data_IF_730786853352
#
_entry.id   IF_730786853352
#
_cell.length_a   1.000
_cell.length_b   1.000
_cell.length_c   1.000
_cell.angle_alpha   90.00
_cell.angle_beta   90.00
_cell.angle_gamma   90.00
#
_symmetry.space_group_name_H-M   'P 1'
#
loop_
_entity.id
_entity.type
_entity.pdbx_description
1 polymer ?
#
# COMPACT_ATOMS: atom_id res chain seq x y z
N UNK A 1 45.59 -54.76 -19.77
CA UNK A 1 44.60 -54.91 -20.03
C UNK A 1 44.13 -53.81 -19.02
N UNK A 2 43.27 -52.31 -19.60
CA UNK A 2 42.70 -51.20 -18.25
C UNK A 2 42.27 -51.10 -18.79
N UNK A 3 40.90 -51.24 -18.09
CA UNK A 3 39.29 -51.17 -18.28
C UNK A 3 39.27 -49.84 -17.03
N UNK A 4 39.15 -48.37 -18.34
CA UNK A 4 38.87 -47.43 -17.97
C UNK A 4 37.71 -47.08 -17.62
N UNK A 5 37.29 -47.01 -16.32
CA UNK A 5 35.69 -46.38 -16.06
C UNK A 5 35.48 -45.39 -15.86
N UNK A 6 35.29 -44.10 -16.68
CA UNK A 6 34.66 -42.92 -17.09
C UNK A 6 33.54 -42.66 -15.92
N UNK A 7 33.99 -42.19 -14.72
CA UNK A 7 33.38 -41.72 -13.67
C UNK A 7 33.02 -40.45 -14.18
N UNK A 8 31.52 -40.33 -14.98
CA UNK A 8 30.90 -38.75 -14.90
C UNK A 8 30.12 -38.74 -13.23
N UNK A 9 30.70 -37.60 -12.73
CA UNK A 9 30.53 -36.83 -11.72
C UNK A 9 29.07 -36.20 -12.67
N UNK A 10 28.29 -36.72 -12.09
CA UNK A 10 26.48 -35.83 -11.67
C UNK A 10 26.66 -34.60 -10.94
N UNK A 11 26.96 -33.26 -11.41
CA UNK A 11 26.88 -32.11 -10.61
C UNK A 11 25.62 -32.17 -10.80
N UNK A 12 24.90 -32.02 -9.12
CA UNK A 12 23.47 -31.80 -9.33
C UNK A 12 23.40 -30.77 -9.59
N UNK A 13 22.27 -30.22 -10.47
CA UNK A 13 21.84 -28.65 -10.61
C UNK A 13 21.50 -28.44 -9.55
N UNK A 14 22.33 -27.56 -8.82
CA UNK A 14 21.93 -26.84 -7.30
C UNK A 14 20.85 -25.71 -8.34
N UNK A 15 19.53 -25.67 -8.10
CA UNK A 15 18.86 -24.95 -7.95
C UNK A 15 19.42 -23.46 -7.29
N UNK A 16 19.55 -22.21 -7.74
CA UNK A 16 20.28 -21.39 -7.67
C UNK A 16 18.93 -20.87 -7.60
N UNK A 17 18.28 -20.83 -6.52
CA UNK A 17 16.77 -20.04 -5.97
C UNK A 17 18.03 -18.55 -5.79
N UNK A 18 18.07 -17.55 -7.13
CA UNK A 18 18.57 -16.31 -6.92
C UNK A 18 17.53 -15.59 -5.68
N UNK A 19 17.70 -15.46 -4.77
CA UNK A 19 16.87 -14.29 -3.71
C UNK A 19 17.30 -13.15 -4.13
N UNK A 20 16.55 -12.72 -5.02
CA UNK A 20 16.78 -11.22 -5.58
C UNK A 20 16.70 -10.42 -3.94
N UNK A 21 17.60 -10.29 -3.23
CA UNK A 21 17.65 -9.63 -2.11
C UNK A 21 17.48 -8.02 -2.51
N UNK A 22 16.62 -7.31 -2.59
CA UNK A 22 15.81 -5.96 -2.96
C UNK A 22 16.63 -5.24 -1.94
N UNK A 23 17.98 -4.79 -1.67
CA UNK A 23 18.87 -4.13 -1.27
C UNK A 23 18.13 -2.41 -1.11
N UNK A 24 17.86 -2.26 -0.26
CA UNK A 24 17.61 -0.88 -0.42
C UNK A 24 19.00 -0.46 -0.56
N UNK A 25 19.36 0.54 -1.23
CA UNK A 25 19.92 1.65 -1.71
C UNK A 25 20.69 2.38 -0.30
N UNK A 26 21.67 2.38 0.04
CA UNK A 26 22.36 2.50 1.40
C UNK A 26 21.67 4.11 1.31
N UNK A 27 21.58 5.04 -0.02
CA UNK A 27 21.20 6.57 0.42
C UNK A 27 19.66 6.40 0.18
N UNK A 28 18.75 5.48 0.33
CA UNK A 28 17.39 5.52 0.58
C UNK A 28 16.89 5.97 1.95
N UNK A 29 16.70 6.97 2.51
CA UNK A 29 16.64 7.27 3.88
C UNK A 29 14.58 8.19 4.14
N UNK A 30 14.02 7.54 4.94
CA UNK A 30 12.41 7.90 4.27
C UNK A 30 12.33 9.26 4.69
N UNK A 31 13.10 10.10 6.22
CA UNK A 31 13.42 10.61 6.82
C UNK A 31 13.61 11.93 5.86
N UNK A 32 14.95 11.44 4.94
CA UNK A 32 15.59 12.48 4.10
C UNK A 32 14.28 12.53 2.84
N UNK A 33 13.50 11.97 2.29
CA UNK A 33 12.32 12.14 1.42
C UNK A 33 11.32 12.98 2.00
N UNK A 34 10.95 13.02 3.46
CA UNK A 34 9.91 13.87 3.94
C UNK A 34 10.73 15.16 4.07
N UNK A 35 11.78 15.70 4.26
CA UNK A 35 12.59 16.76 4.57
C UNK A 35 12.46 17.37 3.14
N UNK A 36 12.70 16.75 2.30
CA UNK A 36 12.97 16.97 0.72
C UNK A 36 10.87 17.65 0.35
N UNK A 37 10.49 16.51 0.53
CA UNK A 37 8.83 16.93 0.34
C UNK A 37 8.16 18.24 0.80
N UNK A 38 8.45 18.59 2.17
CA UNK A 38 8.60 19.44 3.01
C UNK A 38 9.10 20.97 3.07
N UNK A 39 9.87 20.66 1.69
CA UNK A 39 10.39 22.01 1.35
C UNK A 39 10.39 22.29 -0.71
N UNK A 40 9.43 21.49 -1.07
CA UNK A 40 9.01 21.26 -2.23
C UNK A 40 9.96 20.63 -3.26
N UNK A 41 10.92 20.23 -2.33
CA UNK A 41 11.83 18.55 -3.85
C UNK A 41 10.81 17.26 -3.57
N UNK A 42 10.01 17.61 -4.49
CA UNK A 42 9.20 15.96 -4.70
C UNK A 42 10.52 15.58 -5.81
N UNK A 43 10.48 15.60 -6.53
CA UNK A 43 11.69 14.80 -7.28
C UNK A 43 12.52 13.98 -6.01
N UNK A 44 13.21 14.94 -5.23
CA UNK A 44 14.18 13.97 -4.31
C UNK A 44 13.03 12.82 -3.27
N UNK A 45 12.48 13.48 -2.93
CA UNK A 45 11.33 12.91 -2.29
C UNK A 45 10.89 11.51 -2.47
N UNK A 46 10.44 11.69 -4.07
CA UNK A 46 10.18 10.78 -4.54
C UNK A 46 11.22 9.38 -4.90
N UNK A 47 12.31 10.36 -5.02
CA UNK A 47 13.65 9.28 -4.83
C UNK A 47 14.28 8.51 -4.23
N UNK A 48 14.13 9.08 -2.93
CA UNK A 48 14.02 8.35 -1.67
C UNK A 48 13.48 6.97 -1.11
N UNK A 49 11.53 7.56 -1.79
CA UNK A 49 10.70 6.93 -1.44
C UNK A 49 10.54 5.44 -1.97
N UNK A 50 10.43 5.67 -3.52
CA UNK A 50 10.28 4.36 -3.95
C UNK A 50 10.68 3.03 -3.97
N UNK A 51 12.30 3.21 -3.86
CA UNK A 51 12.93 2.02 -3.10
C UNK A 51 12.57 1.38 -2.18
N UNK A 52 12.31 2.27 -0.60
CA UNK A 52 11.73 1.62 0.47
C UNK A 52 9.78 1.29 0.29
N UNK A 53 9.23 1.90 -0.80
CA UNK A 53 7.88 1.32 -1.17
C UNK A 53 8.36 -0.21 -1.55
N UNK A 54 9.10 -0.30 -2.68
CA UNK A 54 8.98 -1.52 -3.60
C UNK A 54 9.19 -2.50 -2.03
N UNK A 55 9.93 -1.97 -1.51
CA UNK A 55 10.45 -2.86 -0.28
C UNK A 55 9.52 -3.24 0.70
N UNK A 56 8.35 -2.65 0.27
CA UNK A 56 7.33 -2.86 1.13
C UNK A 56 6.96 -2.09 2.62
N UNK A 57 7.88 -0.86 2.70
CA UNK A 57 7.92 -0.24 4.11
C UNK A 57 6.44 0.77 3.39
N UNK A 58 5.30 0.75 4.96
CA UNK A 58 4.14 1.24 4.40
C UNK A 58 4.21 3.06 4.44
N UNK A 59 4.90 3.05 5.07
CA UNK A 59 5.21 4.76 5.16
C UNK A 59 5.30 5.56 4.09
N UNK A 60 6.27 4.60 3.09
CA UNK A 60 7.01 5.43 1.72
C UNK A 60 6.20 5.20 0.59
N UNK A 61 4.97 3.87 0.94
CA UNK A 61 3.83 3.66 -0.14
C UNK A 61 2.89 4.60 0.16
N UNK A 62 2.27 5.00 1.59
CA UNK A 62 1.43 5.84 1.82
C UNK A 62 2.02 7.58 0.97
N UNK A 63 3.11 7.78 1.13
CA UNK A 63 3.47 8.48 0.66
C UNK A 63 3.88 8.70 -0.62
N UNK A 64 4.37 7.88 -1.37
CA UNK A 64 3.64 7.66 -3.05
C UNK A 64 2.49 7.65 -3.63
N UNK A 65 1.42 7.04 -2.81
CA UNK A 65 0.13 7.27 -2.90
C UNK A 65 -0.35 9.17 -2.92
N UNK A 66 0.09 9.16 -1.52
CA UNK A 66 -0.09 11.20 -2.05
C UNK A 66 0.54 11.57 -3.08
N UNK A 67 1.88 11.78 -3.31
CA UNK A 67 2.21 12.40 -4.39
C UNK A 67 1.27 12.15 -5.73
N UNK A 68 1.27 10.63 -5.90
CA UNK A 68 0.20 10.40 -6.87
C UNK A 68 -1.05 10.67 -6.72
N UNK A 69 -1.82 11.09 -5.54
CA UNK A 69 -2.98 11.85 -5.71
C UNK A 69 -3.17 13.50 -6.01
N UNK A 70 -2.11 13.82 -5.58
CA UNK A 70 -1.87 15.46 -5.40
C UNK A 70 -1.06 15.45 -6.57
N UNK A 71 -0.40 14.95 -7.06
CA UNK A 71 0.35 15.11 -8.25
C UNK A 71 1.70 15.82 -8.09
N UNK A 72 2.28 15.48 -7.05
CA UNK A 72 3.58 16.30 -6.66
C UNK A 72 4.89 14.96 -6.76
N UNK A 73 5.41 15.88 -7.66
CA UNK A 73 6.01 15.33 -8.87
C UNK A 73 5.73 14.58 -9.53
N UNK A 74 4.62 13.95 -9.95
CA UNK A 74 4.49 13.01 -11.21
C UNK A 74 2.83 13.65 -11.19
N UNK A 75 2.96 13.08 -12.37
CA UNK A 75 1.56 13.76 -13.16
C UNK A 75 0.18 12.64 -11.82
N UNK A 76 -0.83 13.75 -11.38
CA UNK A 76 -1.62 12.93 -10.53
C UNK A 76 -2.51 11.92 -11.24
N UNK A 77 -1.95 11.06 -10.67
CA UNK A 77 -3.41 9.48 -11.02
C UNK A 77 -3.84 8.83 -9.64
N UNK A 78 -5.31 8.90 -9.37
CA UNK A 78 -5.92 8.15 -8.23
C UNK A 78 -5.93 7.06 -8.26
N UNK A 79 -5.84 6.24 -9.64
CA UNK A 79 -5.46 4.81 -9.69
C UNK A 79 -4.13 4.19 -9.11
N UNK A 80 -3.27 5.24 -9.38
CA UNK A 80 -1.71 5.02 -9.04
C UNK A 80 -1.78 4.61 -7.47
N UNK A 81 -1.85 6.66 -7.21
CA UNK A 81 -2.17 6.98 -5.35
C UNK A 81 -2.94 5.39 -4.71
N UNK A 82 -3.75 4.76 -5.00
CA UNK A 82 -5.16 3.28 -4.60
C UNK A 82 -4.20 2.37 -4.85
N UNK A 83 -3.48 2.35 -5.73
CA UNK A 83 -2.39 1.11 -5.71
C UNK A 83 -1.34 0.79 -4.68
N UNK A 84 -0.85 1.64 -4.40
CA UNK A 84 0.07 2.73 -3.33
C UNK A 84 -0.62 2.09 -2.15
N UNK A 85 -1.46 3.18 -1.84
CA UNK A 85 -2.69 2.75 -0.28
C UNK A 85 -3.20 1.65 -0.32
N UNK A 86 -3.30 0.87 -1.10
CA UNK A 86 -3.53 -0.51 -0.67
C UNK A 86 -2.50 -1.76 -0.30
N UNK A 87 -1.05 -1.32 -0.94
CA UNK A 87 -0.24 -1.78 -0.14
C UNK A 87 0.28 -1.59 1.45
N UNK A 88 -0.03 -0.53 1.77
CA UNK A 88 0.21 0.13 2.80
C UNK A 88 -1.29 -0.01 3.72
N UNK A 89 -2.30 -0.45 3.44
CA UNK A 89 -3.45 -0.48 4.25
C UNK A 89 -3.46 -2.09 4.47
N UNK A 90 -2.91 -3.02 3.34
CA UNK A 90 -2.55 -3.92 3.80
C UNK A 90 -1.90 -4.67 5.15
N UNK A 91 -1.07 -4.01 5.22
CA UNK A 91 0.42 -3.75 6.36
C UNK A 91 -0.62 -3.17 7.63
N UNK A 92 -1.92 -2.29 7.62
CA UNK A 92 -2.39 -2.30 8.73
C UNK A 92 -1.97 -0.35 8.59
N UNK A 93 -1.30 0.16 7.73
CA UNK A 93 -1.78 1.33 7.69
C UNK A 93 -3.01 2.25 7.98
N UNK A 94 -3.50 2.72 8.99
CA UNK A 94 -4.64 3.21 9.26
C UNK A 94 -4.65 4.90 8.36
N UNK A 95 -3.58 5.28 7.91
CA UNK A 95 -3.79 6.63 6.74
C UNK A 95 -4.38 5.79 5.77
N UNK A 96 -3.65 5.00 4.74
CA UNK A 96 -3.82 4.48 3.79
C UNK A 96 -5.26 3.99 3.55
N UNK A 97 -5.83 3.15 4.97
CA UNK A 97 -7.28 2.91 4.91
C UNK A 97 -8.29 3.95 4.89
N UNK A 98 -7.52 5.29 5.57
CA UNK A 98 -8.72 6.28 5.97
C UNK A 98 -8.97 7.31 4.31
N UNK A 99 -7.54 6.69 3.49
CA UNK A 99 -7.42 7.33 2.23
C UNK A 99 -8.54 6.67 1.18
N UNK A 100 -8.23 5.13 1.11
CA UNK A 100 -9.71 4.29 0.23
C UNK A 100 -10.26 4.62 0.31
N UNK A 101 -10.91 4.69 2.04
CA UNK A 101 -12.51 5.16 1.94
C UNK A 101 -12.84 6.73 1.68
N UNK A 102 -12.07 7.62 1.44
CA UNK A 102 -11.91 8.61 0.66
C UNK A 102 -11.99 8.38 -0.70
N UNK A 103 -11.46 7.78 -1.56
CA UNK A 103 -11.46 7.73 -2.57
C UNK A 103 -12.88 6.98 -3.38
N UNK A 104 -13.05 6.01 -2.49
CA UNK A 104 -14.60 5.34 -2.38
C UNK A 104 -15.50 6.17 -2.44
N UNK A 105 -15.32 7.38 -1.41
CA UNK A 105 -17.06 7.73 -1.20
C UNK A 105 -16.98 8.66 -2.25
N UNK A 106 -16.38 9.53 -2.78
CA UNK A 106 -15.96 10.63 -3.19
C UNK A 106 -15.47 10.26 -4.96
N UNK A 107 -15.26 8.79 -5.27
CA UNK A 107 -15.19 8.38 -6.89
C UNK A 107 -14.07 8.80 -7.47
N UNK A 108 -12.61 8.82 -6.79
CA UNK A 108 -11.75 9.13 -6.85
C UNK A 108 -10.82 8.00 -7.40
N UNK A 109 -10.84 8.17 -9.13
CA UNK A 109 -9.89 6.79 -9.37
C UNK A 109 -10.77 5.20 -9.40
N UNK A 110 -12.16 5.68 -9.00
CA UNK A 110 -13.30 3.93 -9.01
C UNK A 110 -14.24 4.88 -8.57
N UNK A 111 -15.46 4.12 -9.31
CA UNK A 111 -16.74 4.51 -8.89
C UNK A 111 -17.19 4.99 -7.25
N UNK A 112 -17.92 5.57 -7.28
CA UNK A 112 -18.70 5.63 -5.55
C UNK A 112 -19.16 4.86 -5.04
N UNK A 113 -18.40 3.98 -4.26
CA UNK A 113 -19.12 2.99 -3.08
C UNK A 113 -19.05 3.19 -1.72
N UNK A 114 -20.48 3.79 -1.24
CA UNK A 114 -20.76 3.97 0.27
C UNK A 114 -20.19 2.57 1.09
N UNK A 115 -21.15 1.46 0.55
CA UNK A 115 -20.36 0.25 1.58
C UNK A 115 -18.59 0.29 1.64
N UNK A 116 -17.78 0.32 0.34
CA UNK A 116 -16.93 -0.08 0.32
C UNK A 116 -15.90 0.99 1.27
N UNK A 117 -16.60 2.45 1.13
CA UNK A 117 -15.58 3.63 2.04
C UNK A 117 -16.24 3.54 3.64
N UNK A 118 -17.40 2.67 3.93
CA UNK A 118 -17.93 2.59 5.40
C UNK A 118 -17.18 1.69 5.72
N UNK A 119 -16.73 0.63 4.70
CA UNK A 119 -15.99 -0.63 5.25
C UNK A 119 -14.55 -0.39 6.04
N UNK A 120 -14.07 0.76 4.60
CA UNK A 120 -12.66 1.46 4.89
C UNK A 120 -12.07 2.18 6.16
N UNK A 121 -13.20 3.23 6.55
CA UNK A 121 -13.35 3.95 7.71
C UNK A 121 -13.28 2.96 8.92
N UNK A 122 -14.37 2.11 9.14
CA UNK A 122 -14.24 1.17 10.18
C UNK A 122 -13.22 0.67 10.17
N UNK A 123 -12.79 -0.01 9.45
CA UNK A 123 -10.65 -0.14 9.40
C UNK A 123 -9.96 -0.09 10.18
N UNK A 124 -10.01 1.58 9.49
CA UNK A 124 -8.97 2.57 9.73
C UNK A 124 -8.92 3.00 11.46
N UNK A 125 -10.71 3.46 11.62
CA UNK A 125 -10.99 3.38 13.03
C UNK A 125 -10.44 2.09 13.94
N UNK A 126 -10.70 1.43 13.07
CA UNK A 126 -9.96 0.00 14.31
C UNK A 126 -8.73 0.23 14.85
N UNK A 127 -7.88 0.22 13.40
CA UNK A 127 -6.35 0.65 13.35
C UNK A 127 -5.78 2.35 14.16
N UNK A 128 -7.02 2.73 14.62
CA UNK A 128 -6.51 3.97 15.70
C UNK A 128 -6.30 5.20 14.62
N UNK A 129 -7.27 5.64 13.67
CA UNK A 129 -6.99 6.81 12.89
C UNK A 129 -8.35 6.93 13.47
N UNK A 130 -7.78 8.20 14.05
CA UNK A 130 -8.65 9.34 15.05
C UNK A 130 -9.81 9.97 13.60
N UNK A 131 -9.45 9.89 12.60
CA UNK A 131 -10.36 10.87 11.48
C UNK A 131 -11.58 9.91 11.12
N UNK A 132 -11.55 9.08 11.29
CA UNK A 132 -12.25 7.91 10.36
C UNK A 132 -13.79 7.42 11.49
N UNK A 133 -13.88 7.27 12.26
CA UNK A 133 -15.01 7.43 13.14
C UNK A 133 -16.21 8.47 12.30
N UNK A 134 -15.70 10.06 12.54
CA UNK A 134 -16.19 10.85 11.82
C UNK A 134 -16.71 10.74 10.54
N UNK A 135 -15.78 10.51 8.93
CA UNK A 135 -16.35 9.94 8.19
C UNK A 135 -17.20 8.87 7.69
N UNK A 136 -17.09 7.79 8.22
CA UNK A 136 -17.91 7.03 8.73
C UNK A 136 -19.43 7.18 9.19
N UNK A 137 -18.96 7.89 10.30
CA UNK A 137 -20.61 8.43 10.74
C UNK A 137 -21.65 9.36 9.61
N UNK A 138 -20.90 10.12 9.06
CA UNK A 138 -21.31 11.31 8.11
C UNK A 138 -21.96 10.55 7.19
N UNK A 139 -21.49 9.08 6.47
CA UNK A 139 -21.98 7.91 5.64
C UNK A 139 -22.88 8.09 5.90
N UNK A 140 -23.36 7.34 7.46
CA UNK A 140 -24.77 6.58 7.98
C UNK A 140 -25.78 7.50 7.20
N UNK A 141 -25.83 8.75 7.05
CA UNK A 141 -27.12 9.72 6.83
C UNK A 141 -27.05 9.00 5.31
N UNK A 142 -26.63 8.45 4.49
CA UNK A 142 -26.78 8.48 3.18
C UNK A 142 -26.78 6.83 2.49
N UNK A 143 -27.23 6.34 4.41
CA UNK A 143 -27.13 4.61 3.44
C UNK A 143 -28.54 3.88 4.23
N UNK A 144 -28.36 2.97 3.41
CA UNK A 144 -29.63 2.18 3.90
C UNK A 144 -28.84 1.58 5.06
N UNK A 145 -29.81 0.75 5.84
CA UNK A 145 -29.51 0.19 6.57
C UNK A 145 -28.80 -1.31 6.56
N UNK A 146 -29.67 -2.13 5.11
CA UNK A 146 -29.16 -3.21 4.86
C UNK A 146 -26.86 -2.35 4.42
N UNK A 147 -27.14 -1.29 3.78
CA UNK A 147 -25.59 -1.23 3.23
C UNK A 147 -24.63 -0.85 4.31
N UNK A 148 -25.38 -0.70 5.80
CA UNK A 148 -24.15 -0.51 6.59
C UNK A 148 -24.23 -1.88 7.04
N UNK A 149 -25.46 -2.49 7.43
CA UNK A 149 -24.90 -4.41 8.09
C UNK A 149 -23.82 -5.09 7.04
N UNK A 150 -23.86 -4.84 5.61
CA UNK A 150 -22.83 -5.45 4.72
C UNK A 150 -21.46 -4.86 4.56
N UNK A 151 -21.84 -3.06 5.06
CA UNK A 151 -20.49 -2.73 5.04
C UNK A 151 -19.55 -3.00 6.56
N UNK A 152 -20.27 -3.44 7.43
CA UNK A 152 -20.09 -4.03 9.05
C UNK A 152 -19.10 -5.38 8.72
N UNK A 153 -20.14 -6.36 8.44
CA UNK A 153 -20.01 -7.53 7.82
C UNK A 153 -18.50 -7.53 7.19
N UNK A 154 -18.39 -6.95 5.69
CA UNK A 154 -16.75 -6.50 5.50
C UNK A 154 -15.68 -5.97 5.83
N UNK A 155 -16.19 -5.40 6.70
CA UNK A 155 -14.86 -4.81 7.89
C UNK A 155 -14.54 -5.64 9.10
N UNK A 156 -15.12 -6.74 8.97
CA UNK A 156 -15.35 -7.47 10.32
C UNK A 156 -14.28 -8.88 9.50
N UNK A 157 -14.61 -9.11 8.50
CA UNK A 157 -14.44 -10.12 7.46
C UNK A 157 -12.82 -9.50 6.63
N UNK A 158 -12.65 -9.05 6.84
CA UNK A 158 -11.19 -7.80 6.21
C UNK A 158 -10.28 -8.33 6.95
N UNK A 159 -9.18 -9.32 6.61
CA UNK A 159 -7.72 -9.48 6.98
C UNK A 159 -6.41 -9.06 6.14
N UNK A 160 -5.74 -7.80 7.03
CA UNK A 160 -4.42 -7.50 6.37
C UNK A 160 -4.07 -8.83 5.69
N UNK A 161 -3.22 -8.41 4.60
CA UNK A 161 -2.05 -9.59 3.94
C UNK A 161 -0.91 -9.48 4.17
N UNK A 162 -0.80 -10.74 5.16
CA UNK A 162 0.75 -10.38 5.44
C UNK A 162 1.39 -10.59 4.00
N UNK A 163 2.82 -9.96 3.99
CA UNK A 163 3.95 -10.12 2.97
C UNK A 163 4.11 -11.60 3.00
#
# INVERSE_FOLDING_TARGET
>A
MSDNRSLLLRFPIALVLSIVCLVVPAWADFKAGMDAYNRGDFATALREWRPLAEQGNANAQFSLGLSYENGDGVPRDYTKARQWYEKAAAQGDAKSQLYLGLQSSFGQGVPVDLVQAYMWYSIAAGNGNMHAPGYRDDLTRQMTPAQITEARKRAREWKPKTP
#
